data_IF_174948690999
#
_entry.id   IF_174948690999
#
_cell.length_a   1.000
_cell.length_b   1.000
_cell.length_c   1.000
_cell.angle_alpha   90.00
_cell.angle_beta   90.00
_cell.angle_gamma   90.00
#
_symmetry.space_group_name_H-M   'P 1'
#
loop_
_entity.id
_entity.type
_entity.pdbx_description
1 polymer ?
#
# COMPACT_ATOMS: atom_id res chain seq x y z
N UNK A 1 8.98 -0.88 3.25
CA UNK A 1 8.33 -1.05 1.82
C UNK A 1 7.38 -0.09 1.87
N UNK A 2 6.96 -0.17 0.48
CA UNK A 2 6.72 0.26 -0.14
C UNK A 2 5.26 0.28 -0.57
N UNK A 3 3.92 0.25 -0.44
CA UNK A 3 2.70 0.08 -0.94
C UNK A 3 2.24 0.99 -2.47
N UNK A 4 1.81 0.81 -3.61
CA UNK A 4 1.67 0.98 -4.66
C UNK A 4 0.58 0.09 -5.46
N UNK A 5 -0.43 0.65 -6.54
CA UNK A 5 -0.72 0.19 -7.30
C UNK A 5 -0.55 0.17 -9.21
N UNK A 6 -0.62 -0.22 -10.61
CA UNK A 6 -0.89 0.59 -11.17
C UNK A 6 -1.91 1.51 -11.72
N UNK A 7 -0.88 2.55 -12.72
CA UNK A 7 -2.59 3.86 -12.77
C UNK A 7 -3.23 3.24 -13.74
N UNK A 8 -4.50 3.87 -14.05
CA UNK A 8 -5.38 3.35 -15.11
C UNK A 8 -4.35 2.93 -16.30
N UNK A 9 -5.18 1.99 -17.02
CA UNK A 9 -4.46 1.40 -18.54
C UNK A 9 -3.45 1.19 -18.40
N UNK A 10 -2.42 0.90 -17.58
CA UNK A 10 -1.33 -0.13 -17.45
C UNK A 10 -1.66 -2.14 -17.07
N UNK A 11 -2.08 -1.95 -16.87
CA UNK A 11 -3.11 -3.34 -16.51
C UNK A 11 -4.73 -3.22 -16.64
N UNK A 12 -5.41 -4.73 -16.51
CA UNK A 12 -6.66 -4.50 -16.47
C UNK A 12 -7.21 -4.37 -15.32
N UNK A 13 -8.73 -3.58 -15.42
CA UNK A 13 -9.33 -3.12 -14.07
C UNK A 13 -9.50 -4.54 -12.78
N UNK A 14 -9.59 -5.15 -13.56
CA UNK A 14 -9.31 -6.98 -12.86
C UNK A 14 -7.98 -6.66 -12.04
N UNK A 15 -6.96 -6.68 -12.81
CA UNK A 15 -5.22 -6.76 -12.04
C UNK A 15 -4.72 -5.64 -11.39
N UNK A 16 -5.75 -4.58 -11.23
CA UNK A 16 -5.40 -3.44 -10.86
C UNK A 16 -5.45 -3.18 -8.96
N UNK A 17 -4.75 -4.28 -8.58
CA UNK A 17 -4.54 -4.34 -7.11
C UNK A 17 -3.36 -3.92 -6.34
N UNK A 18 -3.37 -3.64 -5.25
CA UNK A 18 -2.22 -2.54 -4.90
C UNK A 18 -1.61 -4.03 -3.93
N UNK A 19 -0.50 -3.38 -4.86
CA UNK A 19 1.46 -4.29 -4.26
C UNK A 19 2.46 -3.82 -3.50
N UNK A 20 2.49 -4.56 -2.86
CA UNK A 20 3.86 -4.18 -1.15
C UNK A 20 5.30 -4.49 -2.86
N UNK A 21 6.08 -3.43 -2.53
CA UNK A 21 7.42 -3.45 -2.94
C UNK A 21 8.17 -3.44 -1.77
N UNK A 22 9.65 -4.17 -1.99
CA UNK A 22 10.72 -4.26 -1.49
C UNK A 22 11.29 -2.45 -1.94
N UNK A 23 11.74 -1.36 -1.06
CA UNK A 23 12.15 -0.36 -1.30
C UNK A 23 13.41 -1.07 -1.72
N UNK A 24 14.16 -0.64 -2.45
CA UNK A 24 15.94 -1.06 -2.84
C UNK A 24 16.89 -0.41 -2.06
N UNK A 25 17.82 -0.99 -1.53
CA UNK A 25 18.85 0.31 -1.06
C UNK A 25 20.00 1.01 -1.67
N UNK A 26 19.96 1.45 -2.66
CA UNK A 26 20.53 2.15 -3.97
C UNK A 26 19.67 4.01 -3.48
N UNK A 27 20.62 4.88 -3.96
CA UNK A 27 21.27 6.11 -4.08
C UNK A 27 20.18 6.68 -5.65
N UNK A 28 19.56 5.54 -6.36
CA UNK A 28 19.28 5.76 -7.95
C UNK A 28 18.30 4.83 -8.11
N UNK A 29 17.07 5.82 -8.34
CA UNK A 29 16.37 4.53 -8.64
C UNK A 29 15.84 3.89 -9.71
N UNK A 30 15.44 2.63 -9.45
CA UNK A 30 15.75 1.74 -10.55
C UNK A 30 14.72 1.89 -12.02
N UNK A 31 14.71 1.58 -13.25
CA UNK A 31 13.91 1.87 -13.95
C UNK A 31 12.68 0.70 -14.10
N UNK A 32 12.70 -0.27 -12.96
CA UNK A 32 11.71 -0.88 -12.63
C UNK A 32 11.94 -1.57 -10.97
N UNK A 33 10.82 -1.76 -10.63
CA UNK A 33 10.61 -2.19 -9.41
C UNK A 33 9.13 -3.12 -9.72
N UNK A 34 9.91 -4.43 -8.77
CA UNK A 34 9.36 -5.69 -8.25
C UNK A 34 8.60 -6.08 -7.11
N UNK A 35 7.45 -6.22 -7.30
CA UNK A 35 6.65 -6.62 -6.00
C UNK A 35 6.85 -7.63 -5.60
N UNK A 36 6.63 -7.83 -4.61
CA UNK A 36 6.64 -9.38 -3.38
C UNK A 36 6.06 -10.96 -4.21
N UNK A 37 5.18 -10.98 -5.25
CA UNK A 37 3.98 -11.08 -6.32
C UNK A 37 4.62 -11.53 -7.19
N UNK A 38 5.56 -11.09 -7.25
CA UNK A 38 6.88 -10.99 -9.00
C UNK A 38 6.24 -10.25 -9.73
N UNK A 39 5.13 -9.07 -9.81
CA UNK A 39 4.93 -8.63 -10.54
C UNK A 39 5.97 -7.30 -11.19
N UNK A 40 6.23 -6.66 -12.07
CA UNK A 40 7.25 -5.59 -12.13
C UNK A 40 6.90 -4.62 -12.96
N UNK A 41 7.06 -3.26 -12.29
CA UNK A 41 6.97 -2.34 -13.18
C UNK A 41 7.56 -1.10 -13.42
N UNK A 42 7.41 0.09 -14.51
CA UNK A 42 8.34 0.93 -14.14
C UNK A 42 7.64 1.65 -12.61
N UNK A 43 8.46 2.69 -12.33
CA UNK A 43 8.14 3.39 -10.94
C UNK A 43 6.78 4.71 -11.43
N UNK A 44 7.07 5.42 -12.65
CA UNK A 44 6.30 6.11 -13.59
C UNK A 44 4.87 5.58 -13.44
N UNK A 45 4.88 4.34 -13.85
CA UNK A 45 3.53 3.31 -14.11
C UNK A 45 2.61 3.20 -12.73
N UNK A 46 3.36 3.73 -11.82
CA UNK A 46 2.67 2.91 -10.16
C UNK A 46 1.94 4.68 -9.47
N UNK A 47 1.15 4.33 -9.02
CA UNK A 47 0.45 5.11 -7.73
C UNK A 47 0.84 4.82 -6.12
N UNK A 48 1.62 5.42 -5.50
CA UNK A 48 2.05 5.33 -4.32
C UNK A 48 0.20 5.03 -3.37
N UNK A 49 -0.19 4.41 -2.61
CA UNK A 49 -0.86 4.19 -1.68
C UNK A 49 -1.01 4.22 -0.37
N UNK A 50 -1.54 5.08 0.65
CA UNK A 50 -0.55 5.07 2.12
C UNK A 50 -1.54 4.07 2.61
N UNK A 51 -2.49 3.11 2.45
CA UNK A 51 -2.78 2.00 2.54
C UNK A 51 -3.91 1.16 2.12
N UNK A 52 -3.77 -0.53 2.00
CA UNK A 52 -4.37 -1.22 1.32
C UNK A 52 -6.13 -1.33 1.19
N UNK A 53 -6.19 -0.17 0.97
CA UNK A 53 -7.22 -0.05 0.56
C UNK A 53 -7.79 -0.25 -0.93
N UNK A 54 -8.91 -1.03 -0.78
CA UNK A 54 -9.27 -1.48 -2.32
C UNK A 54 -9.09 -3.31 -2.48
N UNK A 55 -9.37 -3.46 -3.43
CA UNK A 55 -8.32 -5.08 -3.63
C UNK A 55 -7.22 -5.33 -3.59
N UNK A 56 -6.22 -5.59 -2.55
CA UNK A 56 -4.97 -5.87 -2.27
C UNK A 56 -4.95 -6.78 -3.25
N UNK A 57 -3.14 -7.42 -3.67
CA UNK A 57 -2.73 -8.91 -3.95
C UNK A 57 -2.65 -9.74 -2.86
N UNK A 58 -3.61 -10.58 -2.90
CA UNK A 58 -3.14 -11.27 -1.88
C UNK A 58 -1.99 -12.00 -1.37
N UNK A 59 -1.13 -12.34 -2.50
CA UNK A 59 -0.06 -12.48 -2.49
C UNK A 59 1.17 -12.09 -2.31
N UNK A 60 1.25 -10.57 -1.84
CA UNK A 60 1.86 -9.55 -1.77
C UNK A 60 1.58 -9.52 0.00
N UNK A 61 -0.07 -9.89 0.76
CA UNK A 61 -0.29 -9.74 1.94
C UNK A 61 0.22 -10.99 2.44
N UNK A 62 0.22 -12.03 2.07
CA UNK A 62 0.71 -13.22 2.67
C UNK A 62 2.40 -13.15 2.35
N UNK A 63 2.89 -12.64 1.86
CA UNK A 63 4.29 -12.07 1.88
C UNK A 63 4.72 -11.06 2.56
N UNK A 64 3.81 -10.45 2.79
CA UNK A 64 4.51 -9.06 3.65
C UNK A 64 5.01 -9.50 5.44
N UNK A 65 5.51 -8.96 6.20
CA UNK A 65 5.99 -9.46 7.39
C UNK A 65 4.89 -8.87 8.34
N UNK A 66 4.43 -9.90 8.39
CA UNK A 66 3.49 -9.19 9.81
C UNK A 66 3.96 -7.59 10.98
N UNK A 67 3.63 -6.67 10.60
CA UNK A 67 3.80 -5.78 11.82
C UNK A 67 3.06 -6.09 12.95
N UNK A 68 3.34 -6.76 14.24
CA UNK A 68 3.07 -6.91 15.05
C UNK A 68 3.24 -5.32 16.04
N UNK A 69 2.33 -4.73 15.63
CA UNK A 69 2.28 -3.50 16.13
C UNK A 69 0.97 -3.85 17.65
N UNK A 70 1.48 -3.63 18.65
CA UNK A 70 0.31 -3.49 19.80
C UNK A 70 -1.41 -2.96 19.17
N UNK A 71 -2.19 -3.86 18.80
CA UNK A 71 -3.69 -3.65 18.86
C UNK A 71 -4.05 -2.04 19.83
N UNK A 72 -3.67 -1.05 19.60
CA UNK A 72 -4.32 0.47 20.45
C UNK A 72 -5.35 0.63 19.75
N UNK A 73 -6.33 0.08 20.36
CA UNK A 73 -8.30 0.57 20.07
C UNK A 73 -8.00 2.53 20.11
N UNK A 74 -8.83 2.79 18.92
CA UNK A 74 -9.37 3.92 18.58
C UNK A 74 -9.90 4.52 19.54
N UNK A 75 -8.82 5.28 20.76
CA UNK A 75 -9.93 6.27 21.56
C UNK A 75 -10.23 7.38 20.86
N UNK A 76 -10.47 7.92 19.87
CA UNK A 76 -11.00 9.20 19.17
C UNK A 76 -12.16 8.93 18.66
N UNK A 77 -13.37 8.24 19.36
CA UNK A 77 -14.72 8.82 18.81
C UNK A 77 -14.90 9.26 20.29
N UNK A 78 -14.94 10.14 20.88
CA UNK A 78 -16.09 11.05 21.78
C UNK A 78 -15.60 12.65 22.06
N UNK A 79 -15.33 12.85 21.41
CA UNK A 79 -14.82 14.57 21.75
C UNK A 79 -16.52 15.00 21.39
N UNK A 80 -17.60 15.31 22.40
CA UNK A 80 -19.07 16.01 22.26
C UNK A 80 -18.55 17.33 23.02
N UNK A 81 -18.63 18.14 22.27
CA UNK A 81 -18.07 19.49 22.67
C UNK A 81 -19.29 19.80 23.46
N UNK A 82 -18.75 21.00 24.68
CA UNK A 82 -19.51 21.91 25.75
C UNK A 82 -20.72 22.51 24.64
N UNK A 83 -22.07 22.82 25.43
CA UNK A 83 -23.17 23.46 24.91
C UNK A 83 -23.81 23.81 26.47
N UNK A 84 -23.87 25.47 26.65
CA UNK A 84 -24.94 25.57 27.48
C UNK A 84 -26.28 25.48 27.29
N UNK A 85 -26.64 25.83 28.68
CA UNK A 85 -28.03 26.42 28.91
C UNK A 85 -28.15 25.92 31.00
#
# INVERSE_FOLDING_TARGET
MLLARPLPGVVGLRQRVSHVFRLPDTTVPPDRVTALCGASFAPVQLQRVDNPTGMPCELCLARTPRQTGPLVADERQGRGSDGLA
#
